data_IF_668204153078
#
_entry.id   IF_668204153078
#
_cell.length_a   1.000
_cell.length_b   1.000
_cell.length_c   1.000
_cell.angle_alpha   90.00
_cell.angle_beta   90.00
_cell.angle_gamma   90.00
#
_symmetry.space_group_name_H-M   'P 1'
#
loop_
_entity.id
_entity.type
_entity.pdbx_description
1 polymer ?
#
# COMPACT_ATOMS: atom_id res chain seq x y z
N UNK A 1 -14.00 -12.28 0.67
CA UNK A 1 -13.52 -13.19 1.71
C UNK A 1 -14.38 -13.04 3.04
N UNK A 2 -14.97 -14.22 3.75
CA UNK A 2 -15.58 -14.18 5.21
C UNK A 2 -13.94 -14.48 6.00
N UNK A 3 -14.16 -14.13 7.61
CA UNK A 3 -12.84 -14.47 8.37
C UNK A 3 -12.47 -15.50 8.34
N UNK A 4 -13.32 -16.73 8.21
CA UNK A 4 -12.63 -18.51 8.36
C UNK A 4 -12.08 -18.39 6.88
N UNK A 5 -12.22 -17.74 5.99
CA UNK A 5 -11.33 -18.33 4.43
C UNK A 5 -10.20 -17.05 4.43
N UNK A 6 -9.85 -16.18 5.37
CA UNK A 6 -8.65 -15.11 5.69
C UNK A 6 -7.63 -15.97 6.59
N UNK A 7 -8.14 -16.85 7.39
CA UNK A 7 -7.48 -17.76 8.30
C UNK A 7 -6.79 -18.65 7.73
N UNK A 8 -8.38 -19.70 7.25
CA UNK A 8 -7.51 -20.61 6.19
C UNK A 8 -5.93 -20.30 5.06
N UNK A 9 -6.50 -19.53 4.88
CA UNK A 9 -5.58 -18.31 3.58
C UNK A 9 -4.48 -18.26 4.39
N UNK A 10 -4.32 -17.50 5.71
CA UNK A 10 -2.94 -17.15 6.31
C UNK A 10 -2.12 -18.78 6.62
N UNK A 11 -2.88 -19.71 7.20
CA UNK A 11 -2.52 -20.86 7.27
C UNK A 11 -1.96 -21.28 6.24
N UNK A 12 -2.55 -21.81 5.26
CA UNK A 12 -1.94 -22.23 3.99
C UNK A 12 -0.83 -21.33 3.50
N UNK A 13 -0.90 -20.03 3.30
CA UNK A 13 0.71 -19.73 2.96
C UNK A 13 1.56 -19.86 4.16
N UNK A 14 1.53 -19.70 5.18
CA UNK A 14 2.11 -20.22 6.17
C UNK A 14 2.72 -21.94 5.86
N UNK A 15 1.85 -22.62 5.78
CA UNK A 15 1.91 -24.24 5.36
C UNK A 15 3.14 -24.16 4.22
N UNK A 16 3.00 -23.47 3.22
CA UNK A 16 3.87 -23.30 2.30
C UNK A 16 5.46 -22.45 2.76
N UNK A 17 5.28 -22.04 3.17
CA UNK A 17 6.93 -21.14 3.27
C UNK A 17 7.33 -22.44 4.79
N UNK A 18 6.38 -22.80 5.57
CA UNK A 18 7.51 -23.55 6.49
C UNK A 18 8.02 -25.14 5.81
N UNK A 19 7.42 -25.69 4.82
CA UNK A 19 7.87 -26.40 4.08
C UNK A 19 9.06 -25.98 3.19
N UNK A 20 8.71 -24.92 3.05
CA UNK A 20 9.98 -23.94 2.03
C UNK A 20 11.36 -23.90 3.25
N UNK A 21 11.18 -24.08 3.95
CA UNK A 21 12.07 -23.23 4.98
C UNK A 21 12.44 -23.90 6.43
N UNK A 22 11.94 -24.90 6.50
CA UNK A 22 12.16 -25.35 7.93
C UNK A 22 13.22 -26.22 8.31
N UNK A 23 14.15 -26.60 6.84
CA UNK A 23 15.30 -27.14 7.16
C UNK A 23 16.48 -26.27 7.05
N UNK A 24 16.39 -25.04 6.19
CA UNK A 24 16.69 -23.77 6.38
C UNK A 24 17.08 -22.82 7.87
N UNK A 25 15.98 -23.40 8.72
CA UNK A 25 16.16 -22.93 9.92
C UNK A 25 17.31 -23.63 10.78
N UNK A 26 16.88 -25.65 10.61
CA UNK A 26 18.18 -26.10 11.14
C UNK A 26 19.65 -25.62 10.97
N UNK A 27 19.50 -26.02 9.49
CA UNK A 27 20.94 -25.11 9.46
C UNK A 27 21.47 -23.85 9.87
N UNK A 28 20.72 -22.86 10.07
CA UNK A 28 20.69 -21.69 10.88
C UNK A 28 21.03 -22.07 12.31
N UNK A 29 20.89 -23.04 12.68
CA UNK A 29 20.75 -23.61 14.71
C UNK A 29 19.60 -22.94 15.09
N UNK A 30 18.59 -22.93 14.50
CA UNK A 30 16.99 -22.92 15.23
C UNK A 30 16.59 -24.18 15.22
N UNK A 31 15.18 -24.19 15.56
CA UNK A 31 14.58 -25.07 15.98
C UNK A 31 13.53 -25.29 14.93
N UNK A 32 13.34 -26.52 14.33
CA UNK A 32 12.58 -26.58 13.01
C UNK A 32 11.08 -25.52 13.16
N UNK A 33 10.54 -26.45 14.40
CA UNK A 33 8.48 -25.33 14.64
C UNK A 33 8.68 -24.45 14.67
N UNK A 34 10.08 -23.16 14.80
CA UNK A 34 10.29 -22.38 14.68
C UNK A 34 9.61 -21.43 13.47
N UNK A 35 9.74 -22.10 12.52
CA UNK A 35 9.28 -21.68 10.98
C UNK A 35 7.85 -22.28 11.09
N UNK A 36 6.94 -22.94 11.71
CA UNK A 36 5.76 -23.42 11.30
C UNK A 36 4.51 -22.14 12.18
N UNK A 37 5.17 -21.90 13.45
CA UNK A 37 4.50 -20.30 14.36
C UNK A 37 3.92 -19.03 13.51
N UNK A 38 3.06 -18.50 12.67
CA UNK A 38 2.76 -17.33 12.89
C UNK A 38 3.09 -16.22 13.32
N UNK A 39 3.81 -15.29 12.56
CA UNK A 39 4.80 -14.16 12.96
C UNK A 39 6.22 -14.54 14.44
N UNK A 40 6.10 -15.17 14.95
CA UNK A 40 7.45 -15.98 15.16
C UNK A 40 8.35 -16.27 14.20
N UNK A 41 8.17 -16.81 13.19
CA UNK A 41 8.73 -17.53 12.24
C UNK A 41 9.56 -15.97 11.71
N UNK A 42 8.48 -15.17 11.03
CA UNK A 42 8.74 -13.95 10.61
C UNK A 42 9.80 -12.91 11.62
N UNK A 43 10.04 -13.00 12.82
CA UNK A 43 10.83 -12.64 13.77
C UNK A 43 12.12 -13.37 13.52
N UNK A 44 12.20 -14.59 13.71
CA UNK A 44 12.90 -15.42 13.23
C UNK A 44 13.87 -15.93 11.97
N UNK A 45 13.37 -15.33 11.21
CA UNK A 45 13.64 -15.24 9.78
C UNK A 45 14.57 -14.18 9.72
N UNK A 46 13.59 -13.32 10.31
CA UNK A 46 14.78 -11.74 10.42
C UNK A 46 16.13 -11.57 11.16
N UNK A 47 16.36 -12.29 12.29
CA UNK A 47 17.18 -12.54 13.07
C UNK A 47 18.07 -13.74 11.71
N UNK A 48 17.72 -14.58 11.37
CA UNK A 48 18.86 -15.21 10.20
C UNK A 48 19.40 -14.86 9.15
N UNK A 49 18.40 -13.83 8.76
CA UNK A 49 18.84 -12.49 7.67
C UNK A 49 19.67 -11.32 8.29
N UNK A 50 19.89 -11.57 9.17
CA UNK A 50 20.47 -9.99 9.91
C UNK A 50 19.68 -8.65 9.54
N UNK A 51 18.33 -8.75 9.78
CA UNK A 51 17.65 -7.36 9.05
C UNK A 51 16.22 -6.96 10.59
N UNK A 52 16.33 -5.70 10.52
CA UNK A 52 15.83 -5.43 12.48
C UNK A 52 14.46 -6.03 12.45
N UNK A 53 13.75 -6.53 13.27
CA UNK A 53 12.61 -7.09 13.77
C UNK A 53 11.44 -6.00 13.25
N UNK A 54 11.49 -4.82 13.51
CA UNK A 54 10.60 -4.22 12.84
C UNK A 54 10.13 -4.16 11.49
N UNK A 55 11.20 -5.26 10.59
CA UNK A 55 10.68 -4.95 9.33
C UNK A 55 9.20 -6.11 9.56
N UNK A 56 9.25 -7.19 10.41
CA UNK A 56 7.78 -7.76 10.80
C UNK A 56 6.73 -7.05 10.41
N UNK A 57 6.58 -6.10 11.20
CA UNK A 57 5.39 -5.33 10.97
C UNK A 57 5.02 -4.62 9.19
N UNK A 58 6.01 -4.38 8.78
CA UNK A 58 5.45 -4.15 7.14
C UNK A 58 5.11 -5.45 6.59
N UNK A 59 5.45 -6.47 7.05
CA UNK A 59 5.09 -8.06 6.43
C UNK A 59 3.01 -7.82 6.82
N UNK A 60 2.54 -7.23 7.09
CA UNK A 60 0.92 -7.02 7.93
C UNK A 60 0.66 -5.90 7.14
N UNK A 61 1.11 -5.01 6.56
CA UNK A 61 0.75 -3.75 6.02
C UNK A 61 0.56 -4.36 4.84
N UNK A 62 -0.58 -4.19 4.08
CA UNK A 62 -1.24 -4.35 2.60
C UNK A 62 -0.25 -3.41 1.09
N UNK A 63 -0.10 -4.44 0.45
CA UNK A 63 0.88 -3.69 -0.87
C UNK A 63 2.27 -3.74 -0.11
N UNK A 64 2.81 -2.88 1.14
CA UNK A 64 4.20 -3.17 1.17
C UNK A 64 4.84 -4.50 1.87
N UNK A 65 3.36 -5.10 2.03
CA UNK A 65 4.08 -6.93 2.65
C UNK A 65 4.05 -7.59 1.05
N UNK A 66 3.58 -7.39 -0.30
CA UNK A 66 4.33 -7.79 -1.05
C UNK A 66 5.37 -7.49 -1.81
N UNK A 67 5.75 -6.08 -1.49
CA UNK A 67 7.26 -4.89 -2.03
C UNK A 67 8.28 -6.05 -0.65
N UNK A 68 8.15 -6.11 0.36
CA UNK A 68 8.66 -6.80 1.01
C UNK A 68 8.93 -8.23 1.03
N UNK A 69 8.04 -9.02 0.67
CA UNK A 69 8.00 -10.53 0.37
C UNK A 69 9.35 -11.02 -0.41
N UNK A 70 9.65 -10.39 -2.15
CA UNK A 70 10.56 -10.41 -3.09
C UNK A 70 11.95 -9.78 -2.18
N UNK A 71 12.00 -9.33 -1.58
CA UNK A 71 12.90 -8.52 -0.64
C UNK A 71 13.45 -9.24 0.53
N UNK A 72 12.75 -10.02 1.04
CA UNK A 72 13.13 -11.18 1.99
C UNK A 72 13.39 -12.75 1.31
N UNK A 73 12.96 -12.81 0.44
CA UNK A 73 12.89 -14.20 -0.63
C UNK A 73 15.15 -13.86 -0.70
N UNK A 74 14.93 -12.65 -1.57
CA UNK A 74 16.60 -13.30 -2.06
C UNK A 74 17.28 -12.79 -0.95
N UNK A 75 16.89 -12.08 0.37
CA UNK A 75 17.75 -12.08 1.53
C UNK A 75 18.49 -13.57 2.17
N UNK A 76 17.46 -14.34 2.15
CA UNK A 76 16.71 -15.74 2.95
C UNK A 76 17.85 -16.51 1.63
N UNK A 77 17.95 -16.41 0.59
CA UNK A 77 18.92 -17.03 -0.28
C UNK A 77 20.37 -17.21 -0.03
N UNK A 78 20.61 -15.45 0.11
CA UNK A 78 21.89 -14.54 0.55
C UNK A 78 23.05 -15.20 1.85
N UNK A 79 21.84 -15.55 2.30
CA UNK A 79 22.18 -15.81 3.95
C UNK A 79 22.53 -17.51 3.75
N UNK A 80 21.99 -17.67 2.43
CA UNK A 80 22.77 -19.37 2.35
C UNK A 80 23.74 -19.56 1.13
N UNK A 81 24.38 -18.64 1.00
CA UNK A 81 25.72 -18.46 0.20
C UNK A 81 25.35 -18.17 -1.31
N UNK A 82 23.53 -18.12 -1.17
CA UNK A 82 23.42 -17.92 -2.93
C UNK A 82 23.48 -16.43 -3.19
N UNK A 83 24.11 -16.12 -3.83
CA UNK A 83 24.20 -14.38 -3.93
C UNK A 83 24.49 -14.03 -5.59
N UNK A 84 24.14 -15.01 -6.36
CA UNK A 84 24.52 -14.58 -8.02
C UNK A 84 23.13 -13.51 -8.34
N UNK A 85 23.00 -13.40 -9.29
CA UNK A 85 22.52 -12.55 -10.23
C UNK A 85 21.56 -13.59 -10.72
N UNK A 86 21.74 -14.83 -11.38
CA UNK A 86 21.08 -15.91 -11.48
C UNK A 86 20.40 -16.46 -10.05
N UNK A 87 20.65 -16.50 -8.93
CA UNK A 87 19.96 -17.24 -7.70
C UNK A 87 18.63 -16.23 -7.82
N UNK A 88 19.31 -14.56 -7.59
CA UNK A 88 18.30 -13.71 -7.44
C UNK A 88 16.99 -13.28 -8.67
N UNK A 89 16.89 -13.91 -9.71
CA UNK A 89 16.73 -13.67 -10.48
C UNK A 89 14.98 -14.95 -10.60
N UNK A 90 16.09 -16.16 -9.96
CA UNK A 90 15.04 -17.48 -10.51
C UNK A 90 14.46 -17.33 -8.87
N UNK A 91 14.60 -16.61 -7.89
CA UNK A 91 13.61 -16.48 -6.91
C UNK A 91 12.76 -15.33 -6.76
N UNK A 92 12.72 -14.35 -7.60
CA UNK A 92 11.76 -13.63 -7.66
C UNK A 92 11.41 -14.04 -8.79
N UNK A 93 11.66 -14.31 -9.76
CA UNK A 93 10.39 -15.51 -11.02
C UNK A 93 9.63 -16.27 -10.82
N UNK A 94 10.13 -17.36 -9.98
CA UNK A 94 9.68 -18.73 -9.11
C UNK A 94 8.81 -17.96 -8.35
N UNK A 95 8.87 -16.89 -7.45
CA UNK A 95 7.59 -16.24 -6.49
C UNK A 95 8.14 -17.00 -5.17
N UNK A 96 9.41 -17.04 -4.92
CA UNK A 96 9.65 -17.80 -3.70
C UNK A 96 9.97 -19.05 -3.80
N UNK A 97 9.47 -20.22 -4.77
CA UNK A 97 9.50 -21.56 -4.62
C UNK A 97 10.97 -22.07 -5.12
N UNK A 98 11.84 -21.26 -5.09
CA UNK A 98 13.47 -21.62 -5.58
C UNK A 98 14.03 -21.41 -4.08
N UNK A 99 13.34 -21.50 -3.54
CA UNK A 99 14.28 -21.14 -1.43
C UNK A 99 13.78 -23.21 -1.23
N UNK A 100 12.60 -23.75 -1.78
CA UNK A 100 12.50 -24.81 -1.76
C UNK A 100 13.57 -25.71 -2.60
N UNK A 101 14.42 -25.37 -3.53
CA UNK A 101 15.24 -26.07 -4.18
C UNK A 101 17.01 -26.04 -3.22
N UNK A 102 17.14 -24.70 -2.80
CA UNK A 102 17.77 -24.02 -1.79
C UNK A 102 17.76 -24.78 -0.18
N UNK A 103 16.59 -25.46 -0.07
CA UNK A 103 16.42 -26.29 0.79
C UNK A 103 16.51 -27.75 1.22
N UNK A 104 16.42 -28.02 -0.19
CA UNK A 104 16.01 -29.65 -0.43
C UNK A 104 17.69 -30.34 -1.35
N UNK A 105 17.82 -29.30 -2.23
CA UNK A 105 18.69 -30.31 -3.14
C UNK A 105 19.57 -29.60 -3.65
N UNK A 106 20.46 -28.22 -2.22
CA UNK A 106 21.57 -28.06 -1.94
C UNK A 106 21.88 -27.85 -0.58
N UNK A 107 23.23 -28.85 -0.71
CA UNK A 107 24.03 -28.74 0.36
C UNK A 107 24.62 -26.66 0.73
N UNK A 108 24.22 -26.46 2.03
CA UNK A 108 24.10 -25.21 1.97
C UNK A 108 24.40 -24.65 3.88
N UNK A 109 25.24 -23.92 4.37
CA UNK A 109 25.92 -23.40 5.18
C UNK A 109 25.27 -22.13 5.55
N UNK A 110 24.73 -22.17 6.90
CA UNK A 110 24.44 -20.51 7.06
C UNK A 110 25.00 -19.71 7.27
N UNK A 111 25.12 -18.76 6.57
CA UNK A 111 26.30 -18.02 6.63
C UNK A 111 25.96 -16.28 8.06
N UNK A 112 27.13 -16.75 9.10
CA UNK A 112 26.05 -15.89 10.12
C UNK A 112 26.61 -14.59 10.30
N UNK A 113 27.79 -14.63 9.80
CA UNK A 113 28.67 -13.08 9.59
C UNK A 113 28.66 -12.17 7.97
N UNK A 114 27.39 -12.35 7.10
CA UNK A 114 26.80 -11.57 5.97
C UNK A 114 26.87 -10.08 6.22
N UNK A 115 27.64 -10.12 5.30
CA UNK A 115 27.65 -8.12 4.94
C UNK A 115 26.20 -7.95 4.32
N UNK A 116 25.91 -6.78 5.05
CA UNK A 116 24.01 -6.58 4.39
C UNK A 116 24.18 -5.63 3.20
N UNK A 117 25.19 -5.20 2.83
CA UNK A 117 25.80 -4.57 1.66
C UNK A 117 25.76 -5.24 0.52
N UNK A 118 25.06 -5.19 -0.99
CA UNK A 118 25.59 -5.75 -2.13
C UNK A 118 26.93 -5.71 -2.22
N UNK A 119 27.84 -7.06 -2.63
CA UNK A 119 28.66 -6.53 -3.37
C UNK A 119 29.15 -6.38 -4.65
N UNK A 120 28.05 -5.75 -5.34
CA UNK A 120 28.31 -4.95 -6.40
C UNK A 120 27.64 -3.76 -6.44
N UNK A 121 28.49 -2.63 -7.18
CA UNK A 121 27.49 -0.94 -7.58
C UNK A 121 26.21 -1.08 -7.69
N UNK A 122 26.11 -2.19 -9.01
CA UNK A 122 24.74 -2.03 -9.44
C UNK A 122 23.60 -3.06 -8.24
N UNK A 123 24.44 -4.18 -7.57
CA UNK A 123 23.54 -4.40 -6.61
C UNK A 123 22.99 -3.33 -5.15
N UNK A 124 24.38 -2.43 -4.94
CA UNK A 124 23.82 -1.45 -4.04
C UNK A 124 22.66 -0.21 -4.16
N UNK A 125 22.82 0.24 -5.66
CA UNK A 125 22.09 1.34 -6.71
C UNK A 125 20.62 0.59 -6.18
N UNK A 126 20.41 -0.72 -6.93
CA UNK A 126 19.15 -1.32 -6.91
C UNK A 126 18.51 -1.86 -5.64
N UNK A 127 19.19 -2.05 -4.62
CA UNK A 127 18.90 -2.15 -3.09
C UNK A 127 18.03 -0.70 -2.71
N UNK A 128 18.81 0.63 -3.12
CA UNK A 128 18.67 1.60 -2.75
C UNK A 128 17.66 2.18 -2.72
N UNK A 129 17.30 2.03 -4.65
CA UNK A 129 16.19 1.83 -5.17
C UNK A 129 14.75 1.34 -4.65
N UNK A 130 15.19 0.05 -4.15
CA UNK A 130 13.93 -0.35 -3.79
C UNK A 130 13.58 -0.12 -2.68
N UNK A 131 14.41 0.25 -1.68
CA UNK A 131 13.77 0.87 -0.24
C UNK A 131 13.85 2.09 -0.56
N UNK A 132 13.76 2.88 -0.91
CA UNK A 132 12.91 4.39 -1.58
C UNK A 132 11.55 4.10 -2.21
N UNK A 133 11.31 3.14 -2.99
CA UNK A 133 9.96 2.79 -3.94
C UNK A 133 9.25 2.30 -2.69
N UNK A 134 9.80 1.58 -1.11
CA UNK A 134 8.86 0.80 -0.72
C UNK A 134 8.29 1.95 0.70
N UNK A 135 9.68 3.23 0.92
CA UNK A 135 9.18 4.02 1.60
C UNK A 135 8.32 4.87 1.17
N UNK A 136 8.80 4.84 -0.58
CA UNK A 136 7.70 5.99 -0.97
C UNK A 136 6.30 5.40 -0.88
N UNK A 137 5.78 4.34 -1.27
CA UNK A 137 5.01 3.86 -1.35
C UNK A 137 4.18 3.38 -0.15
N UNK A 138 4.64 3.77 1.02
CA UNK A 138 4.35 3.54 2.55
C UNK A 138 3.67 4.60 3.06
N UNK A 139 4.69 5.96 2.80
CA UNK A 139 4.05 7.32 2.80
C UNK A 139 2.78 7.55 2.27
N UNK A 140 3.37 7.18 0.67
CA UNK A 140 2.07 7.99 -0.14
C UNK A 140 0.60 7.30 0.15
N UNK A 141 0.88 5.98 0.48
CA UNK A 141 -0.69 4.88 0.13
C UNK A 141 -1.15 5.34 1.96
N UNK A 142 -0.42 5.62 3.16
CA UNK A 142 -1.15 5.54 4.32
C UNK A 142 -0.71 7.32 4.97
N UNK A 143 0.17 7.57 4.63
CA UNK A 143 0.58 9.02 5.33
C UNK A 143 -0.55 10.08 4.41
N UNK A 144 0.16 10.79 3.60
CA UNK A 144 -0.03 11.73 2.96
C UNK A 144 0.13 11.29 1.53
N UNK A 145 -0.70 12.22 0.47
CA UNK A 145 -0.48 11.95 -0.62
C UNK A 145 -0.86 13.72 -0.96
N UNK A 146 0.30 13.91 -2.42
CA UNK A 146 0.19 15.19 -2.83
C UNK A 146 -1.00 15.05 -3.88
N UNK A 147 -1.51 16.36 -4.08
CA UNK A 147 -2.72 16.61 -4.65
C UNK A 147 -2.39 18.21 -5.91
N UNK A 148 -2.85 17.95 -7.03
CA UNK A 148 -2.87 19.26 -7.49
C UNK A 148 -3.95 19.79 -7.97
N UNK A 149 -4.72 21.04 -7.65
CA UNK A 149 -5.97 21.76 -8.24
C UNK A 149 -6.42 21.90 -9.42
N UNK A 150 -7.43 21.21 -10.22
CA UNK A 150 -7.17 21.62 -11.65
C UNK A 150 -8.62 21.89 -12.23
N UNK A 151 -8.91 23.00 -11.15
CA UNK A 151 -10.49 23.55 -11.15
C UNK A 151 -10.71 24.60 -10.13
N UNK A 152 -11.34 25.50 -10.41
CA UNK A 152 -11.52 26.52 -9.62
C UNK A 152 -12.73 26.58 -9.00
N UNK A 153 -13.24 25.38 -8.66
CA UNK A 153 -14.63 25.16 -7.75
C UNK A 153 -14.53 25.51 -6.36
N UNK A 154 -13.09 25.72 -5.93
CA UNK A 154 -12.64 26.45 -4.64
C UNK A 154 -11.71 27.82 -4.86
N UNK A 155 -12.09 28.13 -5.87
CA UNK A 155 -10.93 29.45 -6.32
C UNK A 155 -10.70 30.53 -5.20
N UNK A 156 -11.55 30.92 -4.14
CA UNK A 156 -11.32 31.65 -3.40
C UNK A 156 -10.12 31.37 -2.44
N UNK A 157 -10.44 30.05 -1.86
CA UNK A 157 -9.47 29.65 -0.83
C UNK A 157 -8.27 28.65 -1.47
N UNK A 158 -8.61 27.87 -2.81
CA UNK A 158 -7.70 27.00 -3.21
C UNK A 158 -7.78 27.60 -4.80
N UNK A 159 -6.61 27.94 -5.33
CA UNK A 159 -6.14 28.78 -7.08
C UNK A 159 -6.08 27.39 -7.45
N UNK A 160 -5.76 27.45 -8.98
CA UNK A 160 -5.73 26.25 -9.81
C UNK A 160 -4.20 26.41 -9.93
N UNK A 161 -3.44 25.11 -9.81
CA UNK A 161 -2.19 24.86 -9.66
C UNK A 161 -1.73 25.15 -8.35
N UNK A 162 -2.51 24.71 -7.54
CA UNK A 162 -2.13 24.70 -5.83
C UNK A 162 -1.89 23.30 -5.66
N UNK A 163 -0.71 22.96 -4.83
CA UNK A 163 -0.20 21.34 -4.39
C UNK A 163 -0.78 21.72 -2.76
N UNK A 164 -1.41 20.68 -2.76
CA UNK A 164 -1.88 20.19 -1.61
C UNK A 164 -0.94 19.07 -0.77
N UNK A 165 -0.88 19.10 0.35
CA UNK A 165 -0.41 17.72 1.00
C UNK A 165 -1.58 17.29 2.44
N UNK A 166 -2.44 16.24 1.54
CA UNK A 166 -3.69 15.52 2.35
C UNK A 166 -3.34 14.67 2.95
N UNK A 167 -3.56 15.12 4.28
CA UNK A 167 -3.07 13.63 5.28
C UNK A 167 -4.29 12.51 5.05
N UNK A 168 -3.76 11.20 5.06
CA UNK A 168 -4.67 10.54 5.10
C UNK A 168 -4.85 9.32 6.11
N UNK A 169 -3.97 9.72 7.09
CA UNK A 169 -4.28 9.06 8.39
C UNK A 169 -4.89 9.67 9.87
N UNK A 170 -4.79 10.73 9.74
CA UNK A 170 -5.88 12.31 10.14
C UNK A 170 -7.58 11.03 10.36
N UNK A 171 -7.95 10.58 9.69
CA UNK A 171 -9.54 10.53 8.95
C UNK A 171 -9.56 8.83 8.79
N UNK A 172 -8.55 8.24 9.13
CA UNK A 172 -8.18 6.39 8.87
C UNK A 172 -7.73 6.50 7.32
N UNK A 173 -6.59 5.84 7.10
CA UNK A 173 -6.20 5.69 5.84
C UNK A 173 -6.86 4.44 4.84
N UNK A 174 -7.46 4.94 4.29
CA UNK A 174 -8.22 3.35 3.37
C UNK A 174 -6.82 2.41 2.60
N UNK A 175 -6.96 1.44 2.89
CA UNK A 175 -5.99 0.17 2.15
C UNK A 175 -6.61 0.07 0.44
N UNK A 176 -5.63 -0.23 -0.20
CA UNK A 176 -6.24 -0.43 -1.44
C UNK A 176 -7.11 -1.30 -1.81
N UNK A 177 -8.04 -1.30 -2.16
CA UNK A 177 -9.12 -2.82 -3.04
C UNK A 177 -8.86 -3.24 -4.11
N UNK A 178 -7.96 -2.77 -5.10
CA UNK A 178 -7.87 -3.40 -6.34
C UNK A 178 -6.44 -4.07 -5.88
N UNK A 179 -6.84 -5.21 -6.25
CA UNK A 179 -5.37 -6.26 -6.36
C UNK A 179 -4.70 -6.26 -6.85
N UNK A 180 -4.51 -6.15 -8.39
CA UNK A 180 -3.41 -5.97 -9.51
C UNK A 180 -3.47 -4.38 -10.18
N UNK A 181 -2.86 -3.12 -9.72
CA UNK A 181 -2.33 -2.45 -10.58
C UNK A 181 -1.17 -1.91 -10.68
N UNK A 182 -1.51 -0.96 -11.39
CA UNK A 182 0.49 -0.83 -11.41
C UNK A 182 0.82 0.35 -10.88
N UNK A 183 1.56 0.14 -10.37
CA UNK A 183 2.54 1.39 -9.31
C UNK A 183 2.38 2.52 -9.89
N UNK A 184 2.04 3.55 -8.39
CA UNK A 184 2.00 4.62 -8.44
C UNK A 184 1.41 5.55 -9.67
N UNK A 185 0.21 4.62 -10.49
CA UNK A 185 -0.71 5.22 -11.24
C UNK A 185 -2.41 5.08 -10.87
N UNK A 186 -2.89 5.86 -10.44
CA UNK A 186 -4.37 6.16 -10.19
C UNK A 186 -5.69 5.32 -11.50
N UNK A 187 -6.00 5.36 -12.55
CA UNK A 187 -6.83 4.92 -13.36
C UNK A 187 -5.79 4.48 -14.79
N UNK A 188 -5.38 5.50 -15.24
CA UNK A 188 -5.24 4.79 -16.70
C UNK A 188 -3.41 4.61 -17.34
N UNK A 189 -2.74 3.98 -17.37
CA UNK A 189 -1.46 3.82 -17.67
C UNK A 189 -1.44 5.48 -18.73
N UNK A 190 0.07 5.73 -18.25
CA UNK A 190 0.15 6.86 -19.31
C UNK A 190 0.97 6.38 -20.78
N UNK A 191 0.61 7.05 -21.53
CA UNK A 191 1.14 6.46 -22.98
C UNK A 191 0.04 5.68 -23.55
N UNK A 192 0.25 4.14 -22.72
CA UNK A 192 -1.11 3.80 -23.11
C UNK A 192 -2.53 3.44 -23.60
N UNK A 193 -2.87 4.42 -22.62
CA UNK A 193 -4.55 4.87 -22.45
C UNK A 193 -5.53 3.78 -22.37
N UNK A 194 -4.91 2.39 -21.84
CA UNK A 194 -5.65 1.16 -21.30
C UNK A 194 -6.02 1.70 -19.49
N UNK A 195 -6.40 0.77 -18.67
CA UNK A 195 -6.68 1.06 -17.46
C UNK A 195 -5.38 0.46 -16.68
N UNK A 196 -5.10 1.20 -15.96
CA UNK A 196 -3.44 0.69 -15.03
C UNK A 196 -4.07 -0.57 -14.25
N UNK A 197 -5.38 -1.20 -14.35
CA UNK A 197 -5.50 -1.75 -13.02
C UNK A 197 -6.82 -2.96 -14.10
N UNK A 198 -6.56 -4.18 -13.14
CA UNK A 198 -7.47 -5.42 -13.35
C UNK A 198 -9.33 -4.99 -12.20
N UNK A 199 -10.14 -5.24 -13.15
CA UNK A 199 -11.50 -5.04 -12.29
C UNK A 199 -11.44 -5.80 -11.25
N UNK A 200 -11.39 -7.04 -11.19
CA UNK A 200 -11.42 -8.53 -10.41
C UNK A 200 -10.05 -9.10 -10.06
N UNK A 201 -9.83 -9.72 -9.50
CA UNK A 201 -10.51 -9.51 -7.94
C UNK A 201 -10.22 -8.18 -7.40
N UNK A 202 -11.57 -7.96 -6.58
CA UNK A 202 -10.78 -6.95 -5.64
C UNK A 202 -11.21 -7.44 -4.13
N UNK A 203 -10.53 -6.57 -3.20
CA UNK A 203 -10.26 -6.90 -1.41
C UNK A 203 -11.72 -6.03 -1.32
N UNK A 204 -11.83 -6.39 -0.03
CA UNK A 204 -13.11 -6.10 0.82
C UNK A 204 -12.57 -4.63 1.15
N UNK A 205 -13.50 -3.80 1.24
CA UNK A 205 -13.11 -2.01 1.59
C UNK A 205 -12.95 -2.31 3.19
N UNK A 206 -11.59 -1.59 3.46
CA UNK A 206 -11.15 -1.73 4.71
C UNK A 206 -10.64 -0.24 4.87
N UNK A 207 -10.68 -0.06 6.28
CA UNK A 207 -9.66 1.78 6.49
C UNK A 207 -9.43 1.27 7.88
N UNK A 208 -7.69 1.98 8.32
CA UNK A 208 -7.27 1.72 9.66
C UNK A 208 -8.20 2.89 10.42
N UNK A 209 -8.02 2.49 11.80
CA UNK A 209 -8.64 3.71 12.42
C UNK A 209 -8.36 5.00 12.24
N UNK A 210 -8.59 5.73 12.24
CA UNK A 210 -8.66 7.53 12.33
C UNK A 210 -8.59 8.34 13.64
N UNK A 211 -7.48 8.81 14.05
CA UNK A 211 -6.95 9.64 15.01
C UNK A 211 -8.49 10.76 15.10
N UNK A 212 -9.14 11.36 13.88
CA UNK A 212 -10.24 12.51 14.05
C UNK A 212 -10.91 12.38 13.25
N UNK A 213 -12.60 12.98 13.44
CA UNK A 213 -13.28 12.73 12.65
C UNK A 213 -13.22 14.48 11.77
N UNK A 214 -13.70 14.26 10.59
CA UNK A 214 -14.05 15.40 9.46
C UNK A 214 -15.08 16.21 10.41
N UNK A 215 -14.53 17.53 10.68
CA UNK A 215 -15.38 18.98 10.97
C UNK A 215 -16.16 19.96 10.18
N UNK A 216 -16.94 20.42 10.73
CA UNK A 216 -17.05 21.21 9.48
C UNK A 216 -16.53 22.38 9.14
N UNK A 217 -16.20 22.83 7.86
CA UNK A 217 -15.13 23.39 7.66
C UNK A 217 -14.47 23.27 6.84
N UNK A 218 -14.04 21.73 7.15
CA UNK A 218 -12.69 20.77 6.45
C UNK A 218 -12.67 21.16 5.15
N UNK A 219 -11.61 21.41 4.32
CA UNK A 219 -11.51 20.73 3.47
C UNK A 219 -10.82 19.41 3.06
N UNK A 220 -12.08 18.68 2.61
CA UNK A 220 -11.78 17.12 2.17
C UNK A 220 -11.22 16.53 0.88
N UNK A 221 -11.07 15.39 0.90
CA UNK A 221 -10.48 15.23 -0.36
C UNK A 221 -10.65 13.79 -0.37
N UNK A 222 -11.86 13.59 -1.11
CA UNK A 222 -12.09 12.26 -1.55
C UNK A 222 -13.27 11.27 -3.05
N UNK A 223 -13.38 10.25 -2.96
CA UNK A 223 -13.90 10.01 -4.19
C UNK A 223 -15.04 9.99 -4.58
N UNK A 224 -14.90 10.56 -5.86
CA UNK A 224 -16.53 10.95 -6.22
C UNK A 224 -17.38 10.03 -6.33
N UNK A 225 -18.67 9.61 -5.61
CA UNK A 225 -19.48 9.01 -5.44
C UNK A 225 -20.15 8.06 -7.12
N UNK A 226 -20.35 9.34 -7.29
CA UNK A 226 -21.28 8.72 -9.15
C UNK A 226 -20.00 8.85 -10.06
N UNK A 227 -18.70 8.52 -10.02
CA UNK A 227 -17.58 8.55 -11.20
C UNK A 227 -17.98 7.53 -12.23
N UNK A 228 -18.54 8.44 -13.42
CA UNK A 228 -18.95 7.41 -14.48
C UNK A 228 -17.65 7.76 -16.02
N UNK A 229 -16.31 8.77 -15.21
CA UNK A 229 -16.19 9.29 -16.45
C UNK A 229 -14.67 8.37 -16.42
N UNK A 230 -13.90 8.21 -17.75
CA UNK A 230 -12.48 8.69 -17.96
C UNK A 230 -11.48 9.19 -17.78
N UNK A 231 -12.14 10.39 -18.49
CA UNK A 231 -11.55 12.07 -18.70
C UNK A 231 -12.71 12.74 -18.41
N UNK A 232 -12.40 14.04 -17.37
CA UNK A 232 -13.13 14.82 -17.16
C UNK A 232 -13.38 15.77 -18.21
N UNK A 233 -14.30 16.62 -19.00
CA UNK A 233 -14.39 17.26 -19.91
C UNK A 233 -14.71 16.56 -21.30
N UNK A 234 -14.61 15.07 -21.29
CA UNK A 234 -14.41 14.28 -22.52
C UNK A 234 -16.00 13.68 -22.46
N UNK A 235 -16.87 14.04 -23.40
CA UNK A 235 -18.01 13.03 -23.62
C UNK A 235 -17.97 11.63 -24.58
N UNK A 236 -17.82 10.30 -23.21
CA UNK A 236 -17.75 9.03 -23.58
C UNK A 236 -18.72 7.98 -22.78
N UNK A 237 -19.07 6.86 -22.89
CA UNK A 237 -19.60 5.69 -22.85
C UNK A 237 -19.45 5.38 -21.13
N UNK A 238 -20.09 5.70 -20.10
CA UNK A 238 -20.04 5.57 -18.52
C UNK A 238 -18.87 4.86 -18.33
N UNK A 239 -17.99 4.37 -17.10
CA UNK A 239 -17.77 3.40 -16.44
C UNK A 239 -17.60 3.46 -15.15
N UNK A 240 -17.89 1.93 -14.62
CA UNK A 240 -18.07 1.72 -13.32
C UNK A 240 -16.62 1.46 -12.78
N UNK A 241 -16.20 2.04 -12.30
CA UNK A 241 -14.55 2.17 -11.27
C UNK A 241 -14.71 1.38 -9.44
N UNK A 242 -13.36 0.70 -9.79
CA UNK A 242 -13.56 0.36 -8.28
C UNK A 242 -13.58 1.62 -7.36
N UNK A 243 -13.37 1.72 -6.20
CA UNK A 243 -13.75 2.67 -5.25
C UNK A 243 -12.48 3.53 -5.18
N UNK A 244 -11.06 2.50 -5.21
CA UNK A 244 -9.76 3.55 -4.69
C UNK A 244 -9.55 3.66 -5.96
N UNK A 245 -10.30 3.45 -7.25
CA UNK A 245 -10.01 4.05 -8.77
C UNK A 245 -10.78 4.74 -9.64
N UNK A 246 -11.69 5.31 -8.18
CA UNK A 246 -12.92 6.73 -8.82
C UNK A 246 -11.64 8.10 -8.74
N UNK A 247 -12.52 8.83 -9.63
CA UNK A 247 -11.78 10.79 -9.79
C UNK A 247 -11.75 11.06 -7.88
N UNK A 248 -10.70 11.88 -7.68
CA UNK A 248 -10.68 12.36 -6.43
C UNK A 248 -11.41 13.94 -6.62
N UNK A 249 -11.90 14.69 -5.76
CA UNK A 249 -12.72 15.65 -5.53
C UNK A 249 -11.75 16.66 -3.96
N UNK A 250 -11.76 17.59 -4.38
CA UNK A 250 -11.64 18.20 -3.19
C UNK A 250 -13.14 19.31 -3.18
N UNK A 251 -13.29 19.40 -2.13
CA UNK A 251 -14.37 20.44 -2.01
C UNK A 251 -14.66 20.43 0.50
N UNK A 252 -15.46 21.51 0.49
CA UNK A 252 -15.32 21.81 1.84
C UNK A 252 -16.36 20.87 2.14
N UNK A 253 -16.29 20.28 3.83
CA UNK A 253 -17.64 19.93 4.17
C UNK A 253 -18.07 21.45 4.84
N UNK A 254 -19.70 21.14 4.84
CA UNK A 254 -20.35 21.95 5.28
C UNK A 254 -21.90 21.33 5.99
N UNK A 255 -21.75 20.06 6.22
CA UNK A 255 -23.28 19.45 6.69
C UNK A 255 -22.47 17.79 7.44
N UNK A 256 -22.28 17.73 8.18
CA UNK A 256 -21.97 16.36 8.99
C UNK A 256 -23.39 15.26 9.22
N UNK A 257 -22.93 14.59 9.75
CA UNK A 257 -24.78 12.93 9.57
C UNK A 257 -25.11 13.76 10.95
N UNK A 258 -26.79 13.89 10.51
CA UNK A 258 -27.56 14.48 11.47
C UNK A 258 -27.91 16.31 11.61
N UNK A 259 -26.85 16.56 10.52
CA UNK A 259 -27.44 18.18 10.20
C UNK A 259 -28.87 18.62 9.70
N UNK A 260 -29.34 19.55 9.38
CA UNK A 260 -30.55 20.24 8.81
C UNK A 260 -29.09 21.14 7.68
N UNK A 261 -29.64 21.31 6.79
CA UNK A 261 -28.62 21.82 5.74
C UNK A 261 -29.92 22.49 4.45
N UNK A 262 -29.90 24.17 4.91
CA UNK A 262 -30.64 24.74 4.13
C UNK A 262 -29.66 26.06 3.27
N UNK A 263 -30.65 26.21 2.09
CA UNK A 263 -29.61 27.43 1.15
C UNK A 263 -30.66 28.85 1.35
N UNK A 264 -30.63 30.15 1.69
CA UNK A 264 -31.32 30.80 1.93
C UNK A 264 -30.76 32.01 1.81
N UNK A 265 -31.57 32.81 0.69
CA UNK A 265 -30.85 34.25 -0.41
C UNK A 265 -28.93 34.02 -0.35
N UNK A 266 -28.86 32.72 -1.13
CA UNK A 266 -27.65 32.42 -1.18
C UNK A 266 -26.79 32.23 0.38
N UNK A 267 -27.10 32.22 1.52
CA UNK A 267 -26.43 32.04 2.44
C UNK A 267 -27.09 30.83 3.17
N UNK A 268 -25.89 30.02 3.72
CA UNK A 268 -25.89 28.56 3.80
C UNK A 268 -25.84 28.65 5.23
N UNK A 269 -27.34 27.85 5.78
CA UNK A 269 -27.32 27.28 6.96
C UNK A 269 -27.15 26.17 7.31
N UNK A 270 -26.72 25.67 8.43
CA UNK A 270 -26.57 24.67 9.51
C UNK A 270 -27.46 24.44 10.56
N UNK A 271 -28.39 23.70 11.17
CA UNK A 271 -29.45 23.57 11.88
C UNK A 271 -30.13 25.16 12.34
N UNK A 272 -30.71 25.94 11.17
CA UNK A 272 -30.77 27.15 11.43
C UNK A 272 -30.07 28.19 11.67
N UNK A 273 -28.77 28.00 11.86
CA UNK A 273 -27.54 29.05 12.39
C UNK A 273 -26.72 29.52 10.66
N UNK A 274 -26.44 30.24 10.54
CA UNK A 274 -25.92 30.54 9.60
C UNK A 274 -23.98 30.00 9.07
N UNK A 275 -23.85 29.47 8.87
CA UNK A 275 -22.47 28.81 8.29
C UNK A 275 -21.19 30.10 8.62
N UNK A 276 -20.47 29.78 9.20
CA UNK A 276 -19.46 30.64 9.23
C UNK A 276 -18.22 30.16 8.57
N UNK A 277 -17.86 30.69 7.47
CA UNK A 277 -16.64 30.59 6.43
C UNK A 277 -15.54 31.14 7.40
N UNK A 278 -13.99 30.26 7.23
CA UNK A 278 -12.68 31.33 7.18
C UNK A 278 -12.81 32.25 6.64
N UNK A 279 -12.21 33.23 6.90
CA UNK A 279 -11.35 34.64 6.41
C UNK A 279 -11.20 34.33 5.41
N UNK A 280 -10.50 33.39 4.11
CA UNK A 280 -9.91 32.95 2.98
C UNK A 280 -11.24 32.29 1.98
N UNK A 281 -12.18 32.03 2.67
CA UNK A 281 -13.70 32.01 2.01
C UNK A 281 -14.90 32.79 2.31
N UNK A 282 -14.67 33.90 2.80
CA UNK A 282 -15.56 34.85 2.77
C UNK A 282 -15.78 35.32 1.51
N UNK A 283 -17.07 35.70 0.96
CA UNK A 283 -17.35 35.83 -0.33
C UNK A 283 -17.06 37.47 -0.51
#
# INVERSE_FOLDING_TARGET
>A
MNVTQWILFILLVQLIHFLGTWKLYKKAGRKPWEAAIPVYNAVILMKIIRRPGWWVILLFIPIINLLMFPVIWVETIRSFGRNSLLDTWLVILTLGFYIYYVNYSLDVAHIKDRSLHPKTGIGEWVSSIVFAIVAATLVHTYFIQPYVIPTGSLERTLRIGDLLFVSKFHYGARTPMTTIAAPMVHDTLPVLGIRSYLKKPQLPYFRLPGFTKVDRNDIVVFSWPADTVRAFFKKEKGVVKPIDKKSNYVKRCVGLPGDSLEVRDGYVFINGEQLVLSDRAKP
#
